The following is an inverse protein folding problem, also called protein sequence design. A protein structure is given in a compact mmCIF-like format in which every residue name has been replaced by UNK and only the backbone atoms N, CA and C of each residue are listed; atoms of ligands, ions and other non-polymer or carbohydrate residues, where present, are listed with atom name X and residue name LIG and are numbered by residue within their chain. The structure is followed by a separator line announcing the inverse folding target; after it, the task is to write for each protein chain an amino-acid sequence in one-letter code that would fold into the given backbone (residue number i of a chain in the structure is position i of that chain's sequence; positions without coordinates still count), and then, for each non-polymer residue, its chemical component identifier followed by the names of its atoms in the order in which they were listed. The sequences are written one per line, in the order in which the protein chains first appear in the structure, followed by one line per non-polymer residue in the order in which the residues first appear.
data_IF_718522465173
#
_entry.id   IF_718522465173
#
_cell.length_a   1.000
_cell.length_b   1.000
_cell.length_c   1.000
_cell.angle_alpha   90.00
_cell.angle_beta   90.00
_cell.angle_gamma   90.00
#
_symmetry.space_group_name_H-M   'P 1'
#
loop_
_entity.id
_entity.type
_entity.pdbx_description
1 polymer ?
#
# COMPACT_ATOMS: atom_id res chain seq x y z
N UNK A 1 18.26 -5.64 6.97
CA UNK A 1 18.18 -7.44 6.54
C UNK A 1 18.47 -6.42 4.83
N UNK A 2 19.40 -7.63 4.74
CA UNK A 2 19.49 -7.30 2.87
C UNK A 2 19.61 -8.94 2.15
N UNK A 3 18.99 -8.81 1.01
CA UNK A 3 18.61 -10.73 0.82
C UNK A 3 19.14 -9.81 -0.79
N UNK A 4 20.25 -11.03 -1.31
CA UNK A 4 20.78 -11.23 -2.74
C UNK A 4 19.83 -11.68 -3.32
N UNK A 5 19.54 -11.44 -4.48
CA UNK A 5 18.27 -12.21 -5.73
C UNK A 5 19.38 -12.61 -6.52
N UNK A 6 19.52 -14.02 -7.28
CA UNK A 6 20.36 -14.46 -7.93
C UNK A 6 19.39 -15.47 -9.05
N UNK A 7 20.30 -15.12 -10.00
CA UNK A 7 19.20 -16.14 -11.44
C UNK A 7 19.66 -17.85 -11.16
N UNK A 8 19.38 -18.43 -12.12
CA UNK A 8 19.41 -19.92 -12.22
C UNK A 8 21.03 -20.60 -12.39
N UNK A 9 21.86 -19.18 -12.63
CA UNK A 9 23.40 -19.85 -12.63
C UNK A 9 24.13 -19.17 -11.48
N UNK A 10 23.30 -18.54 -10.26
CA UNK A 10 23.87 -18.25 -8.97
C UNK A 10 24.59 -16.69 -9.62
N UNK A 11 24.30 -16.14 -9.89
CA UNK A 11 25.03 -14.55 -10.18
C UNK A 11 23.97 -13.85 -10.36
N UNK A 12 24.71 -12.56 -8.87
CA UNK A 12 23.53 -11.66 -8.51
C UNK A 12 23.07 -10.86 -9.63
N UNK A 13 21.40 -10.51 -9.68
CA UNK A 13 20.75 -9.81 -10.38
C UNK A 13 20.02 -9.01 -9.51
N UNK A 14 19.82 -8.68 -8.57
CA UNK A 14 19.61 -7.31 -7.48
C UNK A 14 19.49 -7.63 -6.39
N UNK A 15 18.90 -6.44 -5.47
CA UNK A 15 19.07 -7.08 -4.02
C UNK A 15 17.66 -6.45 -3.31
N UNK A 16 17.50 -7.16 -2.15
CA UNK A 16 16.60 -6.29 -1.34
C UNK A 16 17.12 -5.89 -0.25
N UNK A 17 16.68 -4.89 0.39
CA UNK A 17 17.39 -3.93 1.34
C UNK A 17 15.91 -3.60 2.45
N UNK A 18 15.98 -3.94 3.52
CA UNK A 18 14.66 -4.00 4.53
C UNK A 18 15.43 -3.09 5.54
N UNK A 19 14.50 -1.63 5.81
CA UNK A 19 15.17 -1.02 7.11
C UNK A 19 14.18 -0.49 7.52
N UNK A 20 13.82 -0.35 8.96
CA UNK A 20 12.94 0.20 9.37
C UNK A 20 13.00 1.67 9.87
N UNK A 21 11.92 2.45 9.83
CA UNK A 21 11.41 3.68 9.89
C UNK A 21 12.47 4.63 11.22
N UNK A 22 12.47 4.03 12.03
CA UNK A 22 13.90 4.31 12.91
C UNK A 22 15.08 3.98 13.01
N UNK A 23 15.36 3.08 11.82
CA UNK A 23 16.94 2.52 11.84
C UNK A 23 17.53 3.83 11.21
N UNK A 24 19.08 3.50 10.48
CA UNK A 24 19.78 3.67 9.67
C UNK A 24 19.28 3.54 7.90
N UNK A 25 18.60 4.43 7.53
CA UNK A 25 17.78 4.99 5.95
C UNK A 25 19.04 5.22 5.31
N UNK A 26 19.77 5.98 6.09
CA UNK A 26 20.79 6.41 4.73
C UNK A 26 21.77 5.52 4.52
N UNK A 27 22.33 5.95 3.03
CA UNK A 27 23.31 5.23 2.39
C UNK A 27 22.74 4.44 1.28
N UNK A 28 21.58 3.86 1.50
CA UNK A 28 20.77 2.90 0.34
C UNK A 28 20.25 3.92 -0.57
N UNK A 29 19.81 3.16 -1.77
CA UNK A 29 18.62 3.73 -2.79
C UNK A 29 18.12 2.80 -3.43
N UNK A 30 16.34 2.75 -3.96
CA UNK A 30 16.06 2.14 -4.36
C UNK A 30 15.96 2.47 -5.93
N UNK A 31 16.23 1.13 -6.64
CA UNK A 31 16.52 1.66 -8.50
C UNK A 31 17.75 1.96 -8.74
N UNK A 32 18.08 1.95 -10.10
CA UNK A 32 19.21 2.91 -10.72
C UNK A 32 18.46 3.94 -11.64
N UNK A 33 19.25 4.89 -12.29
CA UNK A 33 18.96 5.33 -13.73
C UNK A 33 18.79 4.75 -14.52
N UNK A 34 18.38 4.74 -15.59
CA UNK A 34 18.09 3.27 -16.67
C UNK A 34 16.67 3.64 -17.54
N UNK A 35 16.55 3.24 -18.60
CA UNK A 35 15.33 2.89 -19.07
C UNK A 35 14.38 2.00 -18.87
N UNK A 36 14.84 1.48 -18.05
CA UNK A 36 14.05 -0.08 -17.46
C UNK A 36 14.07 0.00 -16.09
N UNK A 37 12.99 -1.21 -15.42
CA UNK A 37 12.68 -1.29 -13.92
C UNK A 37 14.16 -1.67 -13.37
N UNK A 38 14.41 -1.20 -12.70
CA UNK A 38 15.80 -1.60 -11.65
C UNK A 38 15.80 -1.57 -10.10
N UNK A 39 13.90 -1.24 -9.92
CA UNK A 39 13.92 -1.26 -8.67
C UNK A 39 12.93 -0.64 -8.21
N UNK A 40 12.91 -0.45 -6.48
CA UNK A 40 11.39 0.51 -6.51
C UNK A 40 11.72 0.72 -4.75
N UNK A 41 11.12 2.12 -4.43
CA UNK A 41 10.89 2.28 -2.72
C UNK A 41 9.94 1.62 -2.19
N UNK A 42 9.70 0.90 -1.83
CA UNK A 42 8.16 0.19 -0.71
C UNK A 42 8.90 0.43 0.48
N UNK A 43 7.22 1.15 1.13
CA UNK A 43 6.76 1.29 2.53
C UNK A 43 5.72 0.55 2.81
N UNK A 44 5.98 -0.26 3.76
CA UNK A 44 5.43 -1.30 3.92
C UNK A 44 4.57 -0.78 5.76
N UNK A 45 3.49 -0.91 6.05
CA UNK A 45 2.74 -0.40 7.12
C UNK A 45 3.99 0.85 7.44
N UNK A 46 4.26 1.78 7.12
CA UNK A 46 4.64 2.89 7.78
C UNK A 46 4.36 3.78 8.82
N UNK A 47 3.27 3.67 9.15
CA UNK A 47 2.88 4.35 10.28
C UNK A 47 2.54 3.20 11.32
N UNK A 48 2.76 3.45 12.82
CA UNK A 48 2.70 2.60 13.99
C UNK A 48 1.41 3.90 14.22
N UNK A 49 0.49 2.82 14.93
CA UNK A 49 -0.80 2.90 15.49
C UNK A 49 -0.91 3.89 16.59
N UNK A 50 0.21 3.72 17.48
CA UNK A 50 0.22 4.76 18.62
C UNK A 50 0.88 5.49 18.36
N UNK A 51 1.70 6.15 17.33
CA UNK A 51 2.43 7.21 16.62
C UNK A 51 1.11 8.16 15.92
N UNK A 52 -0.01 7.42 15.70
CA UNK A 52 -1.12 8.45 14.95
C UNK A 52 -2.10 8.95 15.51
N UNK A 53 -1.54 8.71 17.07
CA UNK A 53 -2.89 9.11 18.18
C UNK A 53 -1.74 11.19 18.41
N UNK A 54 -0.46 11.14 18.42
CA UNK A 54 0.26 12.61 18.24
C UNK A 54 0.34 13.02 17.14
N UNK A 55 -0.32 14.48 17.17
CA UNK A 55 0.19 15.38 15.86
C UNK A 55 1.40 15.66 15.42
N UNK A 56 2.57 15.74 16.75
CA UNK A 56 3.90 16.22 16.27
C UNK A 56 4.63 14.56 16.19
N UNK A 57 4.45 13.49 15.96
CA UNK A 57 4.86 12.41 16.19
C UNK A 57 4.06 11.80 14.51
N UNK A 58 3.07 12.31 13.59
CA UNK A 58 2.33 12.33 12.51
C UNK A 58 3.09 12.98 11.55
N UNK A 59 3.74 14.49 12.00
CA UNK A 59 4.57 15.43 11.49
C UNK A 59 5.50 14.87 11.24
N UNK A 60 6.62 14.35 11.91
CA UNK A 60 7.81 14.24 12.11
C UNK A 60 7.83 12.53 11.50
N UNK A 61 6.43 12.01 11.03
CA UNK A 61 6.64 10.55 9.96
C UNK A 61 6.72 11.42 8.73
N UNK A 62 5.70 12.41 8.71
CA UNK A 62 5.66 12.87 7.01
C UNK A 62 7.03 13.75 7.01
N UNK A 63 7.56 14.39 7.77
CA UNK A 63 8.79 14.88 7.27
C UNK A 63 10.18 14.28 7.34
N UNK A 64 10.21 12.77 8.00
CA UNK A 64 11.11 11.99 6.98
C UNK A 64 10.58 11.28 6.04
N UNK A 65 9.35 11.11 5.31
CA UNK A 65 9.14 10.75 4.05
C UNK A 65 9.52 11.86 2.87
N UNK A 66 9.22 13.26 3.28
CA UNK A 66 9.96 14.14 2.51
C UNK A 66 11.37 14.26 2.48
N UNK A 67 12.00 14.39 3.41
CA UNK A 67 13.64 14.71 3.56
C UNK A 67 14.29 13.70 3.60
N UNK A 68 14.29 12.71 4.01
CA UNK A 68 15.13 11.37 3.95
C UNK A 68 14.58 10.33 2.72
N UNK A 69 13.11 9.62 3.19
CA UNK A 69 12.89 8.69 2.19
C UNK A 69 12.92 9.09 0.82
N UNK A 70 12.09 10.19 0.43
CA UNK A 70 11.85 10.35 -1.33
C UNK A 70 13.16 10.33 -1.72
N UNK A 71 14.38 10.91 -0.88
CA UNK A 71 15.38 11.45 -1.63
C UNK A 71 16.36 10.32 -2.13
N UNK A 72 15.58 8.39 -1.81
CA UNK A 72 16.14 7.34 -1.74
C UNK A 72 15.83 6.63 -3.25
N UNK A 73 15.07 7.44 -3.72
CA UNK A 73 15.30 6.91 -5.21
C UNK A 73 15.90 7.09 -5.95
N UNK A 74 17.04 6.09 -7.03
CA UNK A 74 18.08 6.14 -7.26
C UNK A 74 17.24 7.10 -8.74
N UNK A 75 16.53 6.86 -9.72
CA UNK A 75 16.16 7.67 -11.02
C UNK A 75 14.79 8.52 -9.99
N UNK A 76 15.62 10.12 -10.37
CA UNK A 76 14.16 11.12 -10.34
C UNK A 76 13.95 11.94 -11.44
N UNK A 77 14.18 11.08 -12.31
CA UNK A 77 14.19 11.72 -13.98
C UNK A 77 12.10 12.07 -14.19
N UNK A 78 11.39 12.23 -15.02
CA UNK A 78 10.04 12.09 -15.57
C UNK A 78 10.33 11.06 -16.29
N UNK A 79 11.12 10.79 -16.93
CA UNK A 79 10.99 9.89 -17.89
C UNK A 79 10.72 8.34 -17.68
N UNK A 80 11.90 7.95 -16.60
CA UNK A 80 11.74 6.50 -15.69
C UNK A 80 11.94 7.07 -14.64
N UNK A 81 10.76 7.34 -14.11
CA UNK A 81 11.24 7.45 -12.25
C UNK A 81 11.50 6.13 -11.63
N UNK A 82 12.15 5.94 -10.73
CA UNK A 82 11.81 5.38 -10.18
C UNK A 82 11.04 5.15 -9.17
N UNK A 83 10.16 3.77 -8.90
CA UNK A 83 8.73 3.70 -8.25
C UNK A 83 8.56 3.83 -6.99
N UNK A 84 7.74 4.92 -6.30
CA UNK A 84 7.51 4.71 -4.56
C UNK A 84 5.92 4.16 -4.32
N UNK A 85 6.21 2.76 -3.69
CA UNK A 85 5.24 1.96 -3.51
C UNK A 85 4.29 1.98 -1.93
N UNK A 86 3.44 2.15 -1.68
CA UNK A 86 3.25 2.52 0.24
C UNK A 86 2.34 1.24 0.23
N UNK A 87 2.16 0.46 1.05
CA UNK A 87 1.16 -0.46 1.07
C UNK A 87 1.03 0.18 3.13
N UNK A 88 -0.64 0.27 3.36
CA UNK A 88 -0.45 0.76 4.68
C UNK A 88 -2.28 0.73 5.10
N UNK A 89 -2.13 0.72 6.05
CA UNK A 89 -3.48 0.90 6.84
C UNK A 89 -3.59 2.36 6.80
N UNK A 90 -5.53 2.76 6.68
CA UNK A 90 -5.24 4.05 6.95
C UNK A 90 -5.70 3.88 8.62
N UNK A 91 -4.82 5.11 9.18
CA UNK A 91 -4.94 5.14 10.64
C UNK A 91 -5.58 6.45 11.40
N UNK A 92 -5.40 7.47 10.38
CA UNK A 92 -5.32 8.95 10.23
C UNK A 92 -5.92 9.83 9.16
N UNK A 93 -6.65 10.45 9.50
CA UNK A 93 -6.32 11.83 8.08
C UNK A 93 -5.12 12.18 7.64
N UNK A 94 -4.58 12.86 9.02
CA UNK A 94 -2.94 13.06 8.52
C UNK A 94 -2.15 11.99 8.29
N UNK A 95 -2.70 11.01 8.68
CA UNK A 95 -1.28 9.60 8.26
C UNK A 95 -0.66 9.96 6.86
N UNK A 96 0.56 8.88 7.13
CA UNK A 96 1.49 9.20 5.36
C UNK A 96 1.03 8.87 4.37
N UNK A 97 -0.67 7.99 4.20
CA UNK A 97 -0.98 8.13 3.12
C UNK A 97 -2.12 9.65 2.98
N UNK A 98 -2.50 10.09 3.87
CA UNK A 98 -3.34 11.58 3.46
C UNK A 98 -2.51 12.73 3.38
N UNK A 99 -1.00 12.36 4.00
CA UNK A 99 0.17 12.92 3.70
C UNK A 99 0.37 13.27 2.08
N UNK A 100 0.86 12.19 1.21
CA UNK A 100 1.10 11.58 0.25
C UNK A 100 -0.18 12.06 -0.84
N UNK A 101 -1.36 11.21 -0.60
CA UNK A 101 -2.47 12.00 -1.33
C UNK A 101 -2.61 13.35 -1.64
N UNK A 102 -2.28 14.04 -0.50
CA UNK A 102 -2.71 15.43 -0.43
C UNK A 102 -1.47 16.63 -1.21
N UNK A 103 -0.32 15.28 -2.10
CA UNK A 103 0.30 15.78 -2.60
C UNK A 103 1.73 17.13 -1.88
N UNK A 104 1.61 15.59 -0.25
CA UNK A 104 3.12 16.64 0.57
C UNK A 104 4.24 15.97 -0.03
N UNK A 105 4.36 14.88 -0.73
CA UNK A 105 5.81 14.17 -1.44
C UNK A 105 6.39 15.24 -2.68
N UNK A 106 4.65 15.92 -3.07
CA UNK A 106 5.50 16.67 -4.07
C UNK A 106 5.65 15.72 -5.57
N UNK A 107 4.57 14.64 -5.81
CA UNK A 107 4.57 13.69 -6.82
C UNK A 107 2.95 13.36 -6.38
N UNK A 108 2.60 12.89 -7.71
CA UNK A 108 1.07 12.47 -7.73
C UNK A 108 1.35 10.96 -7.04
N UNK A 109 0.42 10.17 -6.35
CA UNK A 109 0.24 8.87 -5.93
C UNK A 109 -0.81 8.84 -6.61
N UNK A 110 -1.03 7.56 -7.57
CA UNK A 110 -2.34 6.75 -7.89
C UNK A 110 -2.38 5.72 -6.06
N UNK A 111 -4.35 5.79 -6.08
CA UNK A 111 -4.61 5.59 -4.65
C UNK A 111 -5.45 4.13 -5.59
N UNK A 112 -4.97 3.38 -4.92
CA UNK A 112 -6.24 1.82 -4.85
C UNK A 112 -6.28 1.07 -3.13
N UNK A 113 -7.35 1.70 -3.25
CA UNK A 113 -8.65 1.27 -2.00
C UNK A 113 -9.22 -0.11 -2.08
N UNK A 114 -8.79 -1.02 -1.50
CA UNK A 114 -9.83 -2.45 -2.00
C UNK A 114 -9.89 -2.91 -0.75
N UNK A 115 -11.75 -2.69 -0.45
CA UNK A 115 -12.30 -2.35 0.60
C UNK A 115 -12.40 -4.06 1.25
N UNK A 116 -12.47 -4.69 2.49
CA UNK A 116 -12.84 -5.74 3.17
C UNK A 116 -13.83 -6.68 2.70
N UNK A 117 -14.70 -5.49 2.79
CA UNK A 117 -16.24 -5.70 2.28
C UNK A 117 -16.59 -4.90 1.34
N UNK A 118 -17.20 -5.67 0.09
CA UNK A 118 -17.51 -4.95 -1.34
C UNK A 118 -19.47 -5.31 -1.38
N UNK A 119 -20.06 -4.79 -2.60
CA UNK A 119 -21.08 -5.01 -2.88
C UNK A 119 -21.40 -4.18 -4.18
N UNK A 120 -22.49 -4.64 -4.46
CA UNK A 120 -22.51 -5.03 -6.12
C UNK A 120 -21.85 -3.63 -7.16
N UNK A 121 -22.37 -2.30 -6.20
CA UNK A 121 -21.40 -1.37 -7.02
C UNK A 121 -20.11 -1.07 -7.00
N UNK A 122 -19.37 -1.25 -6.11
CA UNK A 122 -17.74 -2.28 -6.30
C UNK A 122 -17.66 -2.53 -6.90
N UNK A 123 -18.41 -4.23 -7.06
CA UNK A 123 -17.53 -4.73 -8.46
C UNK A 123 -18.06 -4.46 -9.95
N UNK A 124 -19.20 -3.83 -9.65
CA UNK A 124 -19.64 -3.07 -11.29
C UNK A 124 -18.38 -1.95 -11.30
N UNK A 125 -18.03 -1.67 -10.61
CA UNK A 125 -16.85 -0.27 -10.95
C UNK A 125 -15.69 -1.13 -11.31
N UNK A 126 -15.40 -1.92 -11.34
CA UNK A 126 -14.13 -3.01 -11.90
C UNK A 126 -14.10 -3.46 -13.65
N UNK A 127 -12.82 -3.03 -14.26
CA UNK A 127 -13.00 -3.54 -15.63
C UNK A 127 -12.72 -4.97 -15.86
N UNK A 128 -12.70 -5.44 -16.63
CA UNK A 128 -12.84 -6.74 -17.31
C UNK A 128 -11.45 -7.31 -17.32
N UNK A 129 -11.19 -8.16 -16.74
CA UNK A 129 -11.50 -9.30 -16.12
C UNK A 129 -11.88 -9.80 -15.02
N UNK A 130 -11.32 -8.45 -14.30
CA UNK A 130 -11.32 -8.50 -12.97
C UNK A 130 -13.26 -8.45 -12.57
N UNK A 131 -13.90 -7.29 -12.87
CA UNK A 131 -15.45 -7.91 -12.32
C UNK A 131 -15.70 -9.16 -12.56
N UNK A 132 -15.62 -9.75 -13.66
CA UNK A 132 -16.40 -11.18 -14.08
C UNK A 132 -15.27 -12.29 -12.69
N UNK A 133 -14.23 -12.35 -12.70
CA UNK A 133 -13.89 -12.95 -11.58
C UNK A 133 -13.63 -12.79 -9.82
N UNK A 134 -14.32 -11.72 -9.71
CA UNK A 134 -14.72 -10.81 -8.30
C UNK A 134 -16.59 -11.90 -8.37
N UNK A 135 -17.38 -11.61 -9.29
CA UNK A 135 -18.31 -12.39 -9.31
C UNK A 135 -18.43 -13.47 -8.74
N UNK A 136 -17.59 -14.56 -9.73
CA UNK A 136 -17.29 -15.73 -9.48
C UNK A 136 -16.82 -16.26 -7.96
N UNK A 137 -15.98 -15.13 -7.69
CA UNK A 137 -15.36 -15.79 -6.35
C UNK A 137 -16.60 -15.33 -5.13
N UNK A 138 -17.96 -14.31 -5.38
CA UNK A 138 -18.67 -14.01 -4.30
C UNK A 138 -19.51 -14.84 -4.61
N UNK A 139 -20.26 -14.95 -5.52
CA UNK A 139 -21.55 -15.51 -6.04
C UNK A 139 -22.28 -16.71 -5.21
N UNK A 140 -21.31 -17.64 -4.92
CA UNK A 140 -21.58 -18.90 -3.78
C UNK A 140 -21.40 -18.31 -2.16
N UNK A 141 -20.73 -17.41 -1.69
CA UNK A 141 -20.03 -17.08 -0.24
C UNK A 141 -21.19 -16.69 0.24
N UNK A 142 -21.23 -16.55 1.33
CA UNK A 142 -22.35 -15.81 2.49
C UNK A 142 -22.67 -14.12 2.09
N UNK A 143 -23.53 -13.59 2.25
CA UNK A 143 -23.56 -12.13 1.99
C UNK A 143 -24.22 -11.67 3.54
N UNK A 144 -24.21 -10.31 3.70
CA UNK A 144 -25.38 -9.73 5.10
C UNK A 144 -25.47 -8.40 4.12
N UNK A 145 -26.80 -7.90 4.62
CA UNK A 145 -27.15 -6.72 4.43
C UNK A 145 -27.79 -5.84 5.43
N UNK A 146 -26.66 -4.64 5.26
CA UNK A 146 -27.21 -3.62 5.93
C UNK A 146 -27.31 -2.33 5.25
N UNK A 147 -28.05 -1.37 6.15
CA UNK A 147 -28.97 -0.41 5.16
C UNK A 147 -29.64 -0.52 3.91
N UNK A 148 -29.86 -1.51 3.44
CA UNK A 148 -30.65 -2.26 2.15
C UNK A 148 -29.62 -2.46 0.99
N UNK A 149 -28.43 -2.59 1.15
CA UNK A 149 -27.17 -2.75 0.89
C UNK A 149 -26.77 -4.28 1.13
N UNK A 150 -26.16 -5.13 -0.27
CA UNK A 150 -25.55 -6.55 0.38
C UNK A 150 -24.24 -6.57 -0.20
N UNK A 151 -23.82 -6.68 1.08
CA UNK A 151 -22.16 -7.13 1.33
C UNK A 151 -21.73 -8.22 1.57
N UNK A 152 -20.51 -8.41 0.70
CA UNK A 152 -20.02 -9.82 0.79
C UNK A 152 -18.34 -9.60 1.08
N UNK A 153 -17.88 -10.61 1.39
CA UNK A 153 -16.66 -10.87 1.94
C UNK A 153 -15.68 -10.58 0.66
N UNK A 154 -14.58 -9.31 0.75
CA UNK A 154 -13.54 -9.42 -0.62
C UNK A 154 -12.79 -11.22 -0.87
N UNK A 155 -12.40 -11.24 0.66
CA UNK A 155 -11.75 -12.14 0.84
C UNK A 155 -12.04 -13.64 1.50
N UNK A 156 -13.43 -14.77 1.17
CA UNK A 156 -14.01 -14.99 1.74
C UNK A 156 -13.43 -16.46 2.41
N UNK A 157 -12.41 -16.73 1.97
CA UNK A 157 -11.60 -17.54 2.56
C UNK A 157 -10.40 -17.42 3.07
N UNK A 158 -10.37 -16.05 3.65
CA UNK A 158 -9.99 -15.38 4.63
C UNK A 158 -10.62 -15.27 5.88
N UNK A 159 -11.66 -14.50 5.87
CA UNK A 159 -12.65 -13.66 6.68
C UNK A 159 -13.43 -13.61 6.00
N UNK A 160 -14.60 -14.21 7.08
CA UNK A 160 -16.24 -14.44 6.54
C UNK A 160 -16.71 -13.02 6.53
N UNK A 161 -18.08 -12.60 6.19
CA UNK A 161 -18.75 -11.60 6.01
C UNK A 161 -19.34 -10.98 7.32
N UNK A 162 -19.67 -11.99 7.97
CA UNK A 162 -20.43 -11.82 9.42
C UNK A 162 -19.44 -11.80 10.62
N UNK A 163 -18.12 -12.02 10.87
CA UNK A 163 -17.01 -11.09 11.21
C UNK A 163 -16.90 -10.34 10.96
N UNK A 164 -16.46 -9.82 9.64
CA UNK A 164 -16.20 -8.25 9.14
C UNK A 164 -17.10 -7.17 9.66
N UNK A 165 -18.86 -8.06 9.68
CA UNK A 165 -19.95 -6.74 10.07
C UNK A 165 -19.76 -7.11 11.41
N UNK A 166 -19.33 -8.00 12.25
CA UNK A 166 -18.96 -7.63 13.54
C UNK A 166 -17.89 -6.54 13.85
N UNK A 167 -16.51 -6.45 13.75
CA UNK A 167 -15.24 -5.53 13.63
C UNK A 167 -16.06 -4.21 13.14
N UNK A 168 -17.11 -3.77 11.67
CA UNK A 168 -17.87 -2.84 11.89
C UNK A 168 -18.48 -1.90 12.42
N UNK A 169 -19.27 -3.01 12.78
CA UNK A 169 -20.14 -2.08 14.28
C UNK A 169 -19.96 -1.86 15.67
N UNK A 170 -18.57 -2.01 15.76
CA UNK A 170 -17.43 -1.59 17.00
C UNK A 170 -16.82 -0.73 17.08
N UNK A 171 -16.78 -0.01 15.67
CA UNK A 171 -16.11 1.00 15.32
C UNK A 171 -17.04 2.38 14.67
#
# INVERSE_FOLDING_TARGET
EEWEIKDERGRSIGQTVSRSSNGQITGGRGGYYGPEFSGMVMLDDYNKPVDMLSESRRKSANTLLVNTIRSRRGDKSKEHPTPFVSIQQRLHTDDATGFMLSGGMGVPFHHVAIPAMIDEKYIQSLDEPWRSLCWETVKDTDSVVVGGVRYWSYWPQMEDVNDLLQLWEKD
#
